data_IF_373696492423
#
_entry.id   IF_373696492423
#
_cell.length_a   1.000
_cell.length_b   1.000
_cell.length_c   1.000
_cell.angle_alpha   90.00
_cell.angle_beta   90.00
_cell.angle_gamma   90.00
#
_symmetry.space_group_name_H-M   'P 1'
#
loop_
_entity.id
_entity.type
_entity.pdbx_description
1 polymer ?
#
# COMPACT_ATOMS: atom_id res chain seq x y z
N UNK A 1 -38.09 19.39 19.52
CA UNK A 1 -36.62 19.31 18.61
C UNK A 1 -36.65 17.84 18.42
N UNK A 2 -37.31 17.55 17.59
CA UNK A 2 -36.86 16.19 17.11
C UNK A 2 -35.35 15.94 15.97
N UNK A 3 -34.13 15.58 16.32
CA UNK A 3 -33.47 15.97 15.45
C UNK A 3 -33.06 14.62 14.26
N UNK A 4 -33.54 15.46 12.96
CA UNK A 4 -33.36 14.85 11.77
C UNK A 4 -32.53 14.06 11.98
N UNK A 5 -32.41 12.51 11.88
CA UNK A 5 -31.16 11.48 11.40
C UNK A 5 -30.79 11.93 10.05
N UNK A 6 -29.87 12.39 9.93
CA UNK A 6 -29.34 12.23 8.52
C UNK A 6 -29.56 10.98 8.25
N UNK A 7 -30.10 10.77 6.59
CA UNK A 7 -30.37 9.72 5.96
C UNK A 7 -28.91 8.98 5.74
N UNK A 8 -28.58 7.92 6.32
CA UNK A 8 -27.32 7.16 6.20
C UNK A 8 -27.30 6.71 4.52
N UNK A 9 -26.49 7.37 3.54
CA UNK A 9 -26.71 7.21 2.34
C UNK A 9 -26.17 5.91 1.98
N UNK A 10 -26.78 5.16 1.09
CA UNK A 10 -26.31 3.66 0.86
C UNK A 10 -25.15 4.09 -0.07
N UNK A 11 -24.44 3.19 0.27
CA UNK A 11 -23.06 2.69 -0.74
C UNK A 11 -23.80 2.81 -1.96
N UNK A 12 -22.61 3.32 -3.10
CA UNK A 12 -23.48 3.24 -4.85
C UNK A 12 -23.11 1.93 -4.80
N UNK A 13 -23.85 1.03 -5.72
CA UNK A 13 -23.15 -0.11 -6.35
C UNK A 13 -21.73 -0.32 -7.55
N UNK A 14 -21.00 0.59 -7.72
CA UNK A 14 -19.89 1.81 -8.23
C UNK A 14 -18.90 0.86 -8.09
N UNK A 15 -17.72 0.07 -8.58
CA UNK A 15 -16.58 0.09 -8.29
C UNK A 15 -15.96 1.04 -7.87
N UNK A 16 -15.79 2.44 -8.72
CA UNK A 16 -15.02 3.48 -8.97
C UNK A 16 -14.64 3.93 -7.33
N UNK A 17 -15.24 3.83 -6.58
CA UNK A 17 -14.78 4.42 -5.19
C UNK A 17 -12.78 3.49 -4.66
N UNK A 18 -13.40 2.23 -5.33
CA UNK A 18 -12.03 1.15 -5.10
C UNK A 18 -10.93 1.44 -5.91
N UNK A 19 -11.93 1.70 -7.42
CA UNK A 19 -10.71 1.61 -8.45
C UNK A 19 -9.91 2.73 -8.33
N UNK A 20 -10.53 3.90 -8.88
CA UNK A 20 -10.07 5.47 -8.92
C UNK A 20 -8.95 5.18 -8.29
N UNK A 21 -8.93 5.40 -6.39
CA UNK A 21 -7.66 5.95 -5.79
C UNK A 21 -6.23 5.36 -6.17
N UNK A 22 -6.37 3.84 -6.84
CA UNK A 22 -5.25 3.30 -6.83
C UNK A 22 -4.72 3.66 -8.76
N UNK A 23 -5.93 4.02 -9.56
CA UNK A 23 -5.53 4.12 -10.91
C UNK A 23 -5.08 5.70 -11.28
N UNK A 24 -5.25 6.28 -10.29
CA UNK A 24 -5.16 8.08 -10.22
C UNK A 24 -3.62 7.77 -9.61
N UNK A 25 -3.12 7.34 -8.40
CA UNK A 25 -1.53 6.49 -8.09
C UNK A 25 -1.18 6.33 -8.76
N UNK A 26 -1.39 5.12 -9.69
CA UNK A 26 -0.38 4.97 -10.92
C UNK A 26 -0.46 5.37 -11.76
N UNK A 27 -1.36 6.12 -12.47
CA UNK A 27 -0.84 7.10 -13.51
C UNK A 27 0.09 8.26 -13.16
N UNK A 28 -0.07 8.52 -11.84
CA UNK A 28 0.86 9.63 -11.20
C UNK A 28 2.02 9.13 -11.42
N UNK A 29 2.20 8.14 -10.67
CA UNK A 29 3.80 7.26 -10.93
C UNK A 29 4.35 7.14 -12.56
N UNK A 30 3.33 7.34 -13.44
CA UNK A 30 3.60 7.05 -14.91
C UNK A 30 4.02 8.27 -15.14
N UNK A 31 3.28 9.34 -14.81
CA UNK A 31 3.44 10.81 -15.18
C UNK A 31 4.51 11.33 -14.44
N UNK A 32 4.95 11.10 -13.33
CA UNK A 32 6.36 11.22 -12.68
C UNK A 32 7.43 10.62 -12.74
N UNK A 33 7.46 9.76 -13.96
CA UNK A 33 8.61 9.19 -14.86
C UNK A 33 9.59 9.95 -15.41
N UNK A 34 7.98 10.30 -16.47
CA UNK A 34 8.36 11.35 -17.37
C UNK A 34 8.74 13.08 -16.75
N UNK A 35 8.54 13.16 -16.08
CA UNK A 35 8.80 14.64 -14.95
C UNK A 35 10.63 14.42 -14.45
N UNK A 36 11.41 15.70 -15.05
CA UNK A 36 12.65 16.05 -14.63
C UNK A 36 12.66 16.17 -13.31
N UNK A 37 14.10 16.10 -12.53
CA UNK A 37 14.77 16.70 -11.45
C UNK A 37 13.35 17.48 -11.08
N UNK A 38 13.53 18.57 -11.42
CA UNK A 38 13.02 20.09 -11.11
C UNK A 38 11.57 19.83 -10.57
N UNK A 39 10.92 18.49 -11.49
CA UNK A 39 9.10 18.39 -10.54
C UNK A 39 9.17 17.26 -9.90
N UNK A 40 10.64 16.98 -9.29
CA UNK A 40 10.26 15.41 -8.44
C UNK A 40 9.66 15.67 -7.41
N UNK A 41 9.75 17.34 -6.32
CA UNK A 41 9.15 17.47 -5.37
C UNK A 41 8.00 17.76 -5.36
N UNK A 42 7.86 18.10 -6.37
CA UNK A 42 6.22 18.58 -6.40
C UNK A 42 5.18 17.42 -7.09
N UNK A 43 5.47 16.27 -7.80
CA UNK A 43 4.95 15.08 -8.11
C UNK A 43 5.42 14.43 -6.66
N UNK A 44 6.20 14.30 -5.70
CA UNK A 44 6.03 13.41 -4.17
C UNK A 44 5.16 14.15 -3.53
N UNK A 45 4.73 15.43 -3.53
CA UNK A 45 3.28 16.15 -3.32
C UNK A 45 1.83 15.48 -3.88
N UNK A 46 2.14 15.95 -4.96
CA UNK A 46 0.80 15.57 -5.89
C UNK A 46 0.65 13.64 -6.03
N UNK A 47 1.40 13.03 -5.68
CA UNK A 47 1.16 11.28 -6.13
C UNK A 47 0.60 10.97 -4.25
N UNK A 48 0.41 12.19 -3.29
CA UNK A 48 -0.13 11.60 -2.08
C UNK A 48 -0.99 12.64 -2.12
N UNK A 49 -1.29 14.18 -2.30
CA UNK A 49 -3.06 14.28 -2.76
C UNK A 49 -3.94 14.14 -3.16
N UNK A 50 -3.48 13.33 -4.60
CA UNK A 50 -4.71 13.05 -5.28
C UNK A 50 -5.34 11.95 -4.78
N UNK A 51 -4.58 10.65 -3.97
CA UNK A 51 -5.21 9.63 -4.05
C UNK A 51 -5.72 9.76 -2.30
N UNK A 52 -5.27 10.50 -1.62
CA UNK A 52 -5.86 10.94 -0.21
C UNK A 52 -6.99 11.88 -0.41
N UNK A 53 -7.02 12.63 -1.48
CA UNK A 53 -8.16 13.38 -1.33
C UNK A 53 -9.34 12.59 -2.15
N UNK A 54 -9.33 11.78 -3.08
CA UNK A 54 -10.27 10.68 -3.39
C UNK A 54 -10.52 9.61 -2.41
N UNK A 55 -9.69 9.33 -1.92
CA UNK A 55 -9.96 8.46 -0.44
C UNK A 55 -10.86 9.41 0.72
N UNK A 56 -10.80 10.47 0.72
CA UNK A 56 -11.18 11.30 2.07
C UNK A 56 -12.61 11.55 1.12
N UNK A 57 -12.78 11.76 -0.42
CA UNK A 57 -14.02 12.23 -1.33
C UNK A 57 -14.96 10.99 -0.81
N UNK A 58 -14.62 9.87 -1.08
CA UNK A 58 -15.51 8.61 -1.38
C UNK A 58 -15.97 7.83 0.21
N UNK A 59 -14.94 8.47 0.76
CA UNK A 59 -15.37 8.04 2.94
C UNK A 59 -16.57 8.85 3.19
N UNK A 60 -16.23 10.05 2.87
CA UNK A 60 -17.41 11.31 3.24
C UNK A 60 -18.64 10.70 2.49
N UNK A 61 -18.60 10.13 1.45
CA UNK A 61 -19.75 9.84 0.87
C UNK A 61 -20.33 8.15 1.43
N UNK A 62 -19.36 7.45 2.74
CA UNK A 62 -20.37 6.22 2.78
C UNK A 62 -20.14 5.25 1.78
N UNK A 63 -19.08 5.40 0.65
CA UNK A 63 -18.34 4.17 -0.33
C UNK A 63 -17.82 3.13 0.62
N UNK A 64 -17.07 3.02 1.54
CA UNK A 64 -16.49 2.18 2.64
C UNK A 64 -17.07 1.82 3.51
N UNK A 65 -18.22 1.11 3.82
CA UNK A 65 -19.02 0.67 5.26
C UNK A 65 -18.53 -0.60 5.88
N UNK A 66 -17.67 -0.82 5.16
CA UNK A 66 -16.59 -2.30 5.65
C UNK A 66 -15.38 -1.57 6.42
N UNK A 67 -15.06 -0.56 6.13
CA UNK A 67 -13.66 -0.26 6.76
C UNK A 67 -14.31 0.45 8.18
N UNK A 68 -13.64 0.11 9.49
CA UNK A 68 -14.17 0.27 10.92
C UNK A 68 -13.13 0.92 11.60
N UNK A 69 -13.31 1.82 11.97
CA UNK A 69 -12.23 2.44 12.87
C UNK A 69 -12.02 1.58 14.00
N UNK A 70 -11.46 0.61 14.50
CA UNK A 70 -11.17 -0.09 15.72
C UNK A 70 -9.96 -0.60 16.00
N UNK A 71 -9.46 -0.04 17.08
CA UNK A 71 -7.88 -0.04 17.78
C UNK A 71 -8.20 -1.08 18.97
N UNK A 72 -7.77 -1.91 18.93
CA UNK A 72 -7.76 -2.97 19.79
C UNK A 72 -6.45 -3.81 20.48
N UNK A 73 -6.35 -4.46 21.40
CA UNK A 73 -4.84 -5.15 21.72
C UNK A 73 -4.36 -6.50 20.60
N UNK A 74 -5.19 -6.26 20.26
CA UNK A 74 -4.61 -7.01 18.66
C UNK A 74 -4.26 -6.24 17.96
N UNK A 75 -4.54 -4.77 17.63
CA UNK A 75 -3.85 -3.93 16.73
C UNK A 75 -2.62 -3.57 17.34
N UNK A 76 -1.91 -4.05 18.47
CA UNK A 76 -0.34 -4.70 19.08
C UNK A 76 0.42 -5.03 17.73
N UNK A 77 -0.13 -6.43 17.68
CA UNK A 77 -0.04 -7.83 17.38
C UNK A 77 0.14 -7.20 15.83
N UNK A 78 -1.17 -6.77 14.79
CA UNK A 78 -1.01 -6.58 14.07
C UNK A 78 -0.15 -5.65 13.50
N UNK A 79 0.68 -4.34 14.20
CA UNK A 79 1.75 -3.86 13.90
C UNK A 79 2.94 -4.58 14.49
N UNK A 80 3.32 -5.34 15.11
CA UNK A 80 4.50 -6.13 15.63
C UNK A 80 4.34 -7.04 13.92
N UNK A 81 3.47 -7.33 13.79
CA UNK A 81 3.01 -8.67 11.87
C UNK A 81 4.39 -7.37 11.28
N UNK A 82 3.55 -6.68 11.19
CA UNK A 82 4.20 -4.91 10.19
C UNK A 82 5.53 -4.74 10.61
N UNK A 83 6.45 -5.06 11.37
CA UNK A 83 7.66 -4.68 11.55
C UNK A 83 8.15 -5.69 11.30
N UNK A 84 7.61 -6.87 11.35
CA UNK A 84 8.51 -8.43 11.22
C UNK A 84 8.63 -8.63 9.81
N UNK A 85 7.50 -8.20 9.11
CA UNK A 85 7.60 -8.41 7.49
C UNK A 85 8.11 -6.92 6.89
N UNK A 86 8.74 -6.00 7.28
CA UNK A 86 9.29 -4.96 7.01
C UNK A 86 10.91 -5.74 6.92
N UNK A 87 11.05 -6.49 8.07
CA UNK A 87 12.63 -6.85 8.37
C UNK A 87 13.08 -8.36 7.05
N UNK A 88 11.91 -8.84 7.09
CA UNK A 88 11.59 -9.97 6.08
C UNK A 88 11.39 -9.27 4.68
N UNK A 89 11.16 -8.63 4.30
CA UNK A 89 10.90 -7.65 3.11
C UNK A 89 12.98 -7.13 3.05
N UNK A 90 13.47 -6.53 3.96
CA UNK A 90 14.79 -5.99 3.63
C UNK A 90 15.81 -6.85 3.75
N UNK A 91 15.62 -7.92 4.90
CA UNK A 91 16.61 -8.37 5.09
C UNK A 91 17.90 -9.53 3.98
N UNK A 92 17.03 -9.96 2.95
CA UNK A 92 17.36 -10.40 1.65
C UNK A 92 18.16 -9.70 0.90
N UNK A 93 17.96 -8.53 0.92
CA UNK A 93 19.05 -7.66 -0.13
C UNK A 93 20.36 -7.11 0.71
N UNK A 94 19.82 -7.10 2.36
CA UNK A 94 21.08 -6.24 2.98
C UNK A 94 22.13 -7.65 3.24
N UNK A 95 21.68 -8.64 2.90
CA UNK A 95 22.33 -10.04 3.80
C UNK A 95 23.35 -11.11 2.11
N UNK A 96 22.42 -10.60 0.60
CA UNK A 96 23.16 -11.13 0.00
C UNK A 96 22.84 -9.82 -1.10
N UNK A 97 24.31 -9.18 -1.12
CA UNK A 97 24.21 -8.00 -2.10
C UNK A 97 24.39 -8.23 -3.32
N UNK A 98 24.05 -9.48 -4.01
CA UNK A 98 23.79 -9.81 -5.49
C UNK A 98 22.65 -9.76 -5.84
N UNK A 99 21.45 -9.53 -4.61
CA UNK A 99 20.33 -9.38 -5.38
C UNK A 99 19.66 -8.09 -5.33
N UNK A 100 20.36 -7.11 -5.05
CA UNK A 100 20.16 -5.87 -5.21
C UNK A 100 20.07 -5.46 -6.49
N UNK A 101 19.29 -4.28 -7.07
CA UNK A 101 18.76 -3.98 -8.27
C UNK A 101 19.95 -3.13 -8.46
N UNK A 102 20.01 -3.22 -10.14
CA UNK A 102 21.25 -2.63 -10.50
C UNK A 102 21.00 -0.99 -10.85
N UNK A 103 20.01 -0.84 -10.73
CA UNK A 103 19.75 0.66 -11.45
C UNK A 103 19.66 1.79 -10.49
N UNK A 104 20.18 2.92 -10.26
CA UNK A 104 19.76 3.96 -9.16
C UNK A 104 18.77 4.76 -9.89
N UNK A 105 17.58 4.68 -10.59
CA UNK A 105 16.62 5.32 -11.17
C UNK A 105 15.33 4.98 -10.63
N UNK A 106 15.27 4.06 -9.51
CA UNK A 106 14.74 3.52 -8.79
C UNK A 106 14.97 4.47 -6.98
N UNK A 107 15.84 4.77 -6.87
CA UNK A 107 16.28 5.59 -5.61
C UNK A 107 16.06 6.60 -4.90
N UNK A 108 15.38 7.02 -4.05
CA UNK A 108 14.38 8.30 -3.55
C UNK A 108 15.50 8.94 -3.07
N UNK A 109 15.81 9.91 -4.11
CA UNK A 109 16.55 11.75 -3.12
C UNK A 109 15.79 11.93 -2.39
N UNK A 110 16.49 12.08 -0.99
CA UNK A 110 15.82 12.85 0.35
C UNK A 110 16.12 14.48 -0.04
N UNK A 111 17.03 14.71 -0.98
CA UNK A 111 17.89 16.15 -1.16
C UNK A 111 16.89 16.74 -2.15
N UNK A 112 15.40 16.05 -2.90
CA UNK A 112 15.16 16.73 -4.44
C UNK A 112 14.72 18.14 -4.10
N UNK A 113 14.11 18.80 -3.01
CA UNK A 113 14.05 20.42 -2.64
C UNK A 113 15.06 20.79 -1.81
N UNK A 114 16.57 20.45 -2.13
CA UNK A 114 17.11 21.32 -1.02
C UNK A 114 17.49 20.44 0.43
N UNK A 115 18.67 20.61 0.45
CA UNK A 115 18.42 20.17 2.25
C UNK A 115 18.12 20.49 3.58
N UNK A 116 17.52 22.04 3.23
CA UNK A 116 16.55 22.53 3.99
C UNK A 116 15.55 21.65 4.15
N UNK A 117 14.91 21.35 3.08
CA UNK A 117 14.07 20.75 2.89
C UNK A 117 13.84 19.32 3.05
N UNK A 118 14.85 19.09 3.63
CA UNK A 118 14.42 17.20 3.74
C UNK A 118 13.63 17.08 5.15
N UNK A 119 13.63 17.41 6.03
CA UNK A 119 12.45 16.97 6.69
C UNK A 119 10.88 17.31 6.43
N UNK A 120 10.63 18.01 5.74
CA UNK A 120 9.48 17.99 4.89
C UNK A 120 9.04 17.45 4.12
N UNK A 121 10.39 16.29 2.52
CA UNK A 121 10.31 15.18 2.15
C UNK A 121 10.11 14.53 2.69
N UNK A 122 10.59 13.97 3.67
CA UNK A 122 10.12 13.00 4.76
C UNK A 122 8.94 12.78 5.25
N UNK A 123 8.38 13.96 5.73
CA UNK A 123 7.14 14.14 6.16
C UNK A 123 6.27 13.87 5.22
N UNK A 124 6.74 13.91 4.02
CA UNK A 124 5.49 13.94 2.58
C UNK A 124 5.37 12.32 2.49
N UNK A 125 6.42 11.82 2.62
CA UNK A 125 7.39 10.32 2.09
C UNK A 125 6.45 9.80 2.67
N UNK A 126 6.59 9.85 4.29
CA UNK A 126 5.64 9.10 5.06
C UNK A 126 4.17 9.02 5.24
N UNK A 127 3.64 10.23 4.94
CA UNK A 127 2.37 10.27 4.80
C UNK A 127 1.96 9.21 3.72
N UNK A 128 2.37 9.62 2.57
CA UNK A 128 2.63 8.90 1.11
C UNK A 128 2.60 7.04 1.57
N UNK A 129 3.83 6.76 1.97
CA UNK A 129 4.47 5.98 2.04
C UNK A 129 3.64 4.92 3.08
N UNK A 130 3.47 5.18 4.18
CA UNK A 130 3.04 4.59 5.39
C UNK A 130 1.30 4.58 5.34
N UNK A 131 0.62 5.87 4.53
CA UNK A 131 -0.49 6.05 5.14
C UNK A 131 -1.38 6.07 3.99
N UNK A 132 -1.07 6.41 2.93
CA UNK A 132 -2.08 6.80 2.05
C UNK A 132 -2.10 5.58 0.99
N UNK A 133 -0.44 4.95 0.44
CA UNK A 133 -0.57 3.73 -0.05
C UNK A 133 -1.17 2.17 0.68
N UNK A 134 -0.80 2.21 2.02
CA UNK A 134 -1.69 1.29 2.75
C UNK A 134 -3.01 1.13 2.50
N UNK A 135 -4.00 2.28 2.44
CA UNK A 135 -5.22 3.20 2.64
C UNK A 135 -6.01 2.31 1.44
N UNK A 136 -5.41 3.34 0.46
CA UNK A 136 -5.56 2.96 -1.34
C UNK A 136 -5.39 0.86 -1.58
N UNK A 137 -4.21 0.53 -1.24
CA UNK A 137 -4.19 -0.49 -1.74
C UNK A 137 -4.98 -1.77 -1.14
N UNK A 138 -4.94 -1.25 0.29
CA UNK A 138 -6.07 -2.20 0.88
C UNK A 138 -7.45 -2.65 0.73
N UNK A 139 -8.17 -0.83 0.22
CA UNK A 139 -9.26 -1.42 -0.24
C UNK A 139 -9.61 -1.61 -1.22
N UNK A 140 -8.71 -1.49 -2.25
CA UNK A 140 -8.62 -2.12 -3.27
C UNK A 140 -8.42 -3.53 -3.42
N UNK A 141 -7.37 -3.91 -2.74
CA UNK A 141 -7.46 -5.67 -3.06
C UNK A 141 -8.11 -6.24 -2.28
N UNK A 142 -8.08 -5.66 -0.76
CA UNK A 142 -9.33 -6.51 0.64
C UNK A 142 -10.49 -6.40 0.40
N UNK A 143 -10.84 -5.27 0.12
CA UNK A 143 -12.71 -5.03 0.07
C UNK A 143 -12.69 -5.57 -1.49
N UNK A 144 -12.28 -4.20 -2.53
CA UNK A 144 -12.76 -4.92 -3.69
C UNK A 144 -12.15 -6.10 -4.47
N UNK A 145 -10.97 -6.21 -4.73
CA UNK A 145 -10.54 -7.45 -5.89
C UNK A 145 -10.96 -8.75 -5.15
N UNK A 146 -10.95 -9.17 -4.10
CA UNK A 146 -10.95 -10.34 -3.45
C UNK A 146 -12.58 -10.53 -3.43
N UNK A 147 -13.60 -9.46 -2.98
CA UNK A 147 -14.83 -9.70 -3.68
C UNK A 147 -15.02 -9.98 -5.18
N UNK A 148 -14.68 -9.31 -5.62
CA UNK A 148 -14.65 -9.00 -7.53
C UNK A 148 -14.66 -10.40 -7.90
N UNK A 149 -13.39 -11.16 -7.41
CA UNK A 149 -12.81 -11.93 -8.15
C UNK A 149 -13.99 -13.09 -7.69
N UNK A 150 -14.83 -13.24 -6.57
CA UNK A 150 -15.65 -14.44 -6.14
C UNK A 150 -16.99 -14.10 -7.20
N UNK A 151 -17.25 -12.95 -7.91
CA UNK A 151 -18.49 -12.72 -8.33
C UNK A 151 -18.53 -12.62 -9.86
N UNK A 152 -17.11 -12.57 -10.27
CA UNK A 152 -17.02 -12.99 -11.98
C UNK A 152 -17.57 -13.74 -12.91
N UNK A 153 -18.86 -14.36 -13.44
CA UNK A 153 -18.93 -15.47 -13.71
C UNK A 153 -18.57 -15.53 -15.44
N UNK A 154 -17.62 -15.78 -16.07
CA UNK A 154 -17.96 -16.02 -17.54
C UNK A 154 -19.33 -16.02 -18.40
N UNK A 155 -20.23 -16.95 -17.57
CA UNK A 155 -21.29 -17.31 -18.22
C UNK A 155 -22.61 -16.71 -17.91
N UNK A 156 -22.68 -15.65 -16.99
CA UNK A 156 -23.74 -15.31 -16.20
C UNK A 156 -23.96 -14.45 -14.98
N UNK A 157 -24.49 -13.32 -14.97
CA UNK A 157 -25.60 -12.85 -13.53
C UNK A 157 -24.79 -12.09 -13.00
N UNK A 158 -23.90 -10.48 -13.20
CA UNK A 158 -22.84 -9.56 -12.33
C UNK A 158 -24.00 -9.46 -10.85
N UNK A 159 -23.55 -10.06 -10.20
CA UNK A 159 -23.63 -10.41 -8.85
C UNK A 159 -22.62 -9.44 -8.25
N UNK A 160 -23.60 -8.32 -7.17
CA UNK A 160 -23.28 -6.77 -6.73
C UNK A 160 -22.36 -7.90 -5.69
N UNK A 161 -21.09 -7.29 -6.13
CA UNK A 161 -19.68 -7.98 -5.25
C UNK A 161 -19.27 -7.43 -3.70
N UNK A 162 -20.65 -6.50 -3.34
CA UNK A 162 -21.14 -5.84 -2.09
C UNK A 162 -21.42 -6.92 -0.94
N UNK A 163 -22.51 -7.53 -1.79
CA UNK A 163 -23.09 -8.51 -1.24
C UNK A 163 -21.83 -9.78 -0.75
N UNK A 164 -20.71 -9.78 -0.98
CA UNK A 164 -19.69 -10.94 -0.68
C UNK A 164 -19.30 -10.42 0.66
N UNK A 165 -18.97 -11.00 1.82
CA UNK A 165 -18.85 -11.17 2.63
C UNK A 165 -17.11 -10.85 2.83
N UNK A 166 -16.57 -9.58 3.40
CA UNK A 166 -15.61 -9.35 3.87
C UNK A 166 -14.65 -10.66 4.28
N UNK A 167 -13.21 -11.07 3.93
CA UNK A 167 -12.57 -11.84 3.88
C UNK A 167 -13.04 -13.33 4.05
N UNK A 168 -13.95 -13.56 3.10
CA UNK A 168 -14.75 -15.12 2.39
C UNK A 168 -13.08 -15.28 2.24
N UNK A 169 -13.12 -16.84 2.44
CA UNK A 169 -12.09 -17.33 2.01
C UNK A 169 -12.63 -18.10 0.51
N UNK A 170 -11.98 -17.73 -0.55
CA UNK A 170 -12.04 -18.78 -1.54
C UNK A 170 -10.39 -18.80 -2.30
N UNK A 171 -10.17 -20.28 -3.20
CA UNK A 171 -9.37 -20.36 -3.48
C UNK A 171 -8.75 -19.12 -4.95
N UNK A 172 -10.01 -18.82 -5.77
CA UNK A 172 -9.76 -17.69 -6.33
C UNK A 172 -9.50 -16.61 -6.25
N UNK A 173 -10.54 -16.30 -5.15
CA UNK A 173 -10.25 -14.29 -4.45
C UNK A 173 -8.63 -14.32 -3.76
N UNK A 174 -8.50 -15.52 -3.31
CA UNK A 174 -6.99 -15.66 -3.05
C UNK A 174 -5.93 -15.62 -3.87
N UNK A 175 -5.62 -16.34 -4.80
CA UNK A 175 -5.42 -16.64 -5.89
C UNK A 175 -4.88 -15.40 -7.02
N UNK A 176 -5.89 -14.54 -7.11
CA UNK A 176 -6.10 -13.73 -7.90
C UNK A 176 -5.24 -12.11 -7.34
N UNK A 177 -5.81 -12.42 -6.22
CA UNK A 177 -5.18 -11.17 -5.26
C UNK A 177 -3.59 -11.51 -5.19
N UNK A 178 -3.11 -12.54 -4.75
CA UNK A 178 -1.71 -13.03 -5.01
C UNK A 178 -1.18 -12.63 -6.37
N UNK A 179 -1.92 -12.75 -7.52
CA UNK A 179 -1.57 -12.65 -9.00
C UNK A 179 -1.26 -11.15 -9.11
N UNK A 180 -2.45 -10.72 -8.96
CA UNK A 180 -2.49 -9.10 -9.20
C UNK A 180 -1.23 -8.08 -8.17
N UNK A 181 -1.04 -8.77 -6.90
CA UNK A 181 0.15 -7.87 -6.37
C UNK A 181 1.28 -8.51 -6.88
N UNK A 182 1.95 -9.57 -6.92
CA UNK A 182 3.27 -9.88 -7.77
C UNK A 182 3.14 -8.90 -8.97
N UNK A 183 2.02 -9.13 -10.12
CA UNK A 183 1.90 -8.17 -11.09
C UNK A 183 2.28 -6.83 -10.84
N UNK A 184 2.23 -5.89 -9.84
CA UNK A 184 2.20 -4.69 -9.61
C UNK A 184 3.70 -4.71 -8.76
N UNK A 185 4.40 -5.48 -8.20
CA UNK A 185 5.17 -5.26 -7.80
C UNK A 185 7.00 -5.08 -8.84
N UNK A 186 7.97 -4.72 -8.58
CA UNK A 186 8.78 -4.82 -9.23
C UNK A 186 9.68 -5.84 -9.15
N UNK A 187 10.11 -6.57 -10.19
CA UNK A 187 10.77 -7.78 -10.66
C UNK A 187 12.31 -8.04 -9.30
N UNK A 188 12.72 -7.37 -9.32
CA UNK A 188 13.77 -7.06 -7.75
C UNK A 188 13.69 -7.62 -6.46
N UNK A 189 11.91 -7.78 -6.56
CA UNK A 189 11.31 -7.57 -5.12
C UNK A 189 10.59 -8.89 -5.28
N UNK A 190 10.72 -10.14 -6.01
CA UNK A 190 10.30 -11.30 -6.33
C UNK A 190 10.68 -12.40 -5.28
N UNK A 191 11.61 -12.25 -4.70
CA UNK A 191 12.52 -13.05 -3.34
C UNK A 191 11.20 -12.68 -2.30
N UNK A 192 10.75 -11.73 -2.25
CA UNK A 192 10.10 -11.11 -0.68
C UNK A 192 8.57 -10.93 -1.28
N UNK A 193 8.13 -10.40 -2.02
CA UNK A 193 6.48 -10.25 -2.34
C UNK A 193 5.43 -11.23 -2.12
N UNK A 194 5.85 -12.90 -2.88
CA UNK A 194 5.28 -13.43 -2.60
C UNK A 194 4.39 -14.34 -1.50
N UNK A 195 6.13 -14.27 -0.37
CA UNK A 195 5.72 -14.73 1.18
C UNK A 195 4.69 -13.44 2.29
N UNK A 196 5.07 -12.02 1.61
CA UNK A 196 4.53 -11.33 1.66
C UNK A 196 2.95 -11.21 1.39
N UNK A 197 2.60 -11.40 0.45
CA UNK A 197 1.44 -11.43 -0.12
C UNK A 197 0.53 -12.52 0.43
N UNK A 198 1.22 -13.79 0.85
CA UNK A 198 0.70 -14.76 1.18
C UNK A 198 0.41 -14.73 2.65
N UNK A 199 1.04 -14.26 3.34
CA UNK A 199 1.66 -14.13 4.52
C UNK A 199 0.27 -12.62 5.19
N UNK A 200 -0.18 -11.97 4.22
CA UNK A 200 -1.22 -10.66 4.73
C UNK A 200 -2.43 -11.29 4.22
N UNK A 201 -2.64 -11.80 2.72
CA UNK A 201 -3.65 -12.49 3.00
C UNK A 201 -4.24 -13.79 3.91
N UNK A 202 -3.48 -14.35 4.34
CA UNK A 202 -3.88 -15.36 5.81
C UNK A 202 -3.82 -14.83 6.59
N UNK A 203 -3.49 -14.01 7.11
CA UNK A 203 -3.46 -12.91 8.21
C UNK A 203 -5.03 -11.54 8.23
N UNK A 204 -5.37 -11.52 7.00
CA UNK A 204 -6.64 -11.25 6.68
C UNK A 204 -7.97 -12.39 6.91
N UNK A 205 -7.49 -13.21 6.46
CA UNK A 205 -8.90 -14.26 5.99
C UNK A 205 -8.63 -14.56 7.81
N UNK A 206 -7.76 -14.60 8.74
CA UNK A 206 -7.78 -15.21 10.15
C UNK A 206 -8.18 -13.56 11.21
N UNK A 207 -8.11 -12.24 10.75
CA UNK A 207 -8.49 -11.24 11.62
C UNK A 207 -9.95 -10.92 11.14
N UNK A 208 -10.29 -10.90 9.75
CA UNK A 208 -11.26 -10.23 9.15
C UNK A 208 -11.77 -8.97 9.60
N UNK A 209 -10.85 -7.99 9.23
CA UNK A 209 -10.89 -6.92 9.42
C UNK A 209 -9.88 -5.59 8.77
N UNK A 210 -10.42 -5.35 7.62
CA UNK A 210 -9.81 -4.67 6.90
C UNK A 210 -8.58 -3.45 7.54
N UNK A 211 -9.27 -2.76 8.40
CA UNK A 211 -8.11 -2.14 9.24
C UNK A 211 -7.02 -2.48 10.11
N UNK A 212 -7.25 -3.62 10.67
CA UNK A 212 -6.06 -4.26 10.39
C UNK A 212 -5.24 -4.59 9.89
N UNK A 213 -5.41 -4.92 8.92
CA UNK A 213 -4.13 -5.19 7.77
C UNK A 213 -3.61 -3.65 6.81
N UNK A 214 -4.63 -2.88 6.94
CA UNK A 214 -4.14 -1.69 6.96
C UNK A 214 -2.99 -1.14 8.05
N UNK A 215 -3.24 -1.37 9.00
CA UNK A 215 -2.24 -1.17 10.21
C UNK A 215 -0.79 -2.23 10.18
N UNK A 216 -1.13 -3.26 9.26
CA UNK A 216 -0.03 -4.11 9.36
C UNK A 216 1.22 -3.77 7.83
N UNK A 217 0.34 -3.21 6.88
CA UNK A 217 1.19 -2.66 5.92
C UNK A 217 1.50 -1.38 6.05
N UNK A 218 0.94 -0.65 7.12
CA UNK A 218 1.34 0.77 7.42
C UNK A 218 2.94 0.81 8.25
N UNK A 219 2.48 0.05 8.88
CA UNK A 219 3.75 -0.72 10.07
C UNK A 219 4.52 -0.88 9.26
N UNK A 220 5.00 -1.98 8.34
CA UNK A 220 5.58 -1.95 7.30
C UNK A 220 6.56 -1.03 6.72
N UNK A 221 5.39 -0.57 6.15
CA UNK A 221 6.07 0.92 5.12
C UNK A 221 6.75 1.98 6.40
N UNK A 222 6.36 2.26 6.69
CA UNK A 222 6.50 2.57 7.84
C UNK A 222 8.12 2.49 8.80
N UNK A 223 8.35 1.28 9.22
CA UNK A 223 9.30 0.86 9.26
C UNK A 223 10.77 0.71 8.22
N UNK A 224 10.18 -0.05 6.91
CA UNK A 224 11.36 0.22 5.75
C UNK A 224 11.38 1.55 5.98
N UNK A 225 11.07 2.66 5.89
CA UNK A 225 11.51 4.00 5.10
C UNK A 225 12.06 4.60 6.94
N UNK A 226 11.50 3.96 7.58
CA UNK A 226 12.58 4.49 9.03
C UNK A 226 14.02 3.72 9.28
N UNK A 227 14.11 2.56 9.09
CA UNK A 227 15.31 2.08 8.81
C UNK A 227 15.81 2.27 7.57
N UNK A 228 15.38 2.45 6.30
CA UNK A 228 16.35 3.57 5.21
C UNK A 228 17.18 4.91 6.07
N UNK A 229 15.96 5.84 6.65
CA UNK A 229 16.58 6.72 6.95
C UNK A 229 17.71 6.88 8.10
N UNK A 230 17.98 5.71 9.08
CA UNK A 230 18.23 5.32 10.35
C UNK A 230 19.92 4.43 9.95
N UNK A 231 19.84 3.86 9.09
CA UNK A 231 20.60 2.79 8.70
C UNK A 231 21.36 2.92 6.93
N UNK A 232 20.85 3.58 6.31
CA UNK A 232 21.80 4.22 5.09
C UNK A 232 23.06 4.09 4.89
N UNK A 233 23.71 3.35 4.21
CA UNK A 233 25.69 3.77 3.98
C UNK A 233 25.62 2.74 5.82
N UNK A 234 25.01 2.17 6.33
CA UNK A 234 25.64 1.37 7.54
C UNK A 234 25.56 0.00 7.25
N UNK A 235 25.89 -0.82 5.84
CA UNK A 235 26.13 -1.76 5.13
C UNK A 235 26.51 -1.62 4.07
N UNK A 236 27.16 -2.73 3.59
CA UNK A 236 28.03 -2.65 2.63
C UNK A 236 27.71 -3.64 1.27
N UNK A 237 27.62 -2.83 0.17
CA UNK A 237 27.42 -3.17 -1.02
C UNK A 237 28.47 -4.61 -1.87
N UNK A 238 27.75 -5.35 -3.03
CA UNK A 238 28.72 -6.75 -3.35
C UNK A 238 29.91 -6.25 -3.68
N UNK A 239 30.49 -4.78 -4.24
CA UNK A 239 31.37 -4.07 -4.50
C UNK A 239 32.26 -3.55 -3.57
N UNK A 240 31.72 -3.70 -2.40
CA UNK A 240 32.82 -3.08 -0.96
C UNK A 240 32.47 -1.60 -0.83
N UNK A 241 31.39 -0.77 -1.50
CA UNK A 241 30.64 0.28 -1.58
C UNK A 241 29.90 0.44 -0.22
N UNK A 242 29.45 1.54 0.54
CA UNK A 242 28.38 2.22 1.30
C UNK A 242 27.05 1.41 0.65
N UNK A 243 26.35 0.77 1.32
CA UNK A 243 24.82 0.66 0.58
C UNK A 243 23.97 1.40 0.88
N UNK A 244 23.53 1.97 -0.21
CA UNK A 244 21.98 2.92 -0.30
C UNK A 244 20.97 2.35 0.12
N UNK A 245 19.87 2.51 0.94
CA UNK A 245 18.59 1.68 1.36
C UNK A 245 17.81 2.91 0.90
N UNK A 246 17.76 3.63 -0.36
CA UNK A 246 16.81 4.33 -0.90
C UNK A 246 15.83 3.97 -1.93
N UNK A 247 16.56 2.80 -2.75
CA UNK A 247 15.67 2.02 -3.34
C UNK A 247 14.65 1.35 -2.89
N UNK A 248 14.41 1.13 -1.75
CA UNK A 248 13.43 0.58 -0.68
C UNK A 248 11.91 1.46 -0.83
N UNK A 249 12.47 3.09 -1.13
CA UNK A 249 11.73 3.77 -0.69
C UNK A 249 11.32 4.80 -2.02
#
# INVERSE_FOLDING_TARGET
MTESAQPQRQPSESYWPYVTPIMAFLLLIEISARVGEAGAAAMLAVRVAVPLGLLIYFWRRGEYPELRFHVTAMTAVDILLGVGLAAMWMAPFILFPNLQPEFDATEMNPLMAGASLVPLVMAIRMLGYAIVTPWMEEIFMRSFLMRFADVLDPNGDESDYRKVPVARFTWRSFLVVVAVFLATHQLWEAWVMLPWAVTTNLWFYYRKDLFALIAVHAATNASILVATMMLNDHFTSGDGTPMSLWFFV
#
